data_IF_707251377234
#
_entry.id   IF_707251377234
#
_cell.length_a   1.000
_cell.length_b   1.000
_cell.length_c   1.000
_cell.angle_alpha   90.00
_cell.angle_beta   90.00
_cell.angle_gamma   90.00
#
_symmetry.space_group_name_H-M   'P 1'
#
loop_
_entity.id
_entity.type
_entity.pdbx_description
1 polymer ?
#
# COMPACT_ATOMS: atom_id res chain seq x y z
N UNK A 1 -28.13 -16.54 8.21
CA UNK A 1 -27.43 -17.77 9.07
C UNK A 1 -26.99 -18.20 7.48
N UNK A 2 -25.55 -18.26 7.16
CA UNK A 2 -25.02 -19.38 6.76
C UNK A 2 -23.49 -19.46 7.56
N UNK A 3 -23.28 -19.86 8.47
CA UNK A 3 -22.16 -19.96 9.26
C UNK A 3 -21.13 -21.00 8.63
N UNK A 4 -19.82 -20.57 7.34
CA UNK A 4 -19.12 -21.68 7.08
C UNK A 4 -18.52 -20.94 7.48
N UNK A 5 -17.38 -21.50 8.55
CA UNK A 5 -15.93 -21.98 9.28
C UNK A 5 -15.29 -21.58 8.63
N UNK A 6 -14.18 -20.59 8.56
CA UNK A 6 -13.27 -20.91 8.52
C UNK A 6 -11.72 -21.17 9.69
N UNK A 7 -12.64 -22.00 11.07
CA UNK A 7 -11.73 -21.66 12.24
C UNK A 7 -10.58 -22.82 12.21
N UNK A 8 -9.68 -22.90 11.38
CA UNK A 8 -8.13 -22.67 11.05
C UNK A 8 -7.40 -22.58 10.46
N UNK A 9 -6.83 -21.32 10.61
CA UNK A 9 -5.70 -20.07 9.95
C UNK A 9 -4.74 -21.43 9.42
N UNK A 10 -4.73 -21.29 8.28
CA UNK A 10 -3.31 -21.64 7.00
C UNK A 10 -2.98 -19.88 6.89
N UNK A 11 -2.56 -19.42 7.64
CA UNK A 11 -1.41 -18.17 7.45
C UNK A 11 -0.36 -18.41 7.57
N UNK A 12 0.17 -19.49 8.03
CA UNK A 12 1.34 -19.77 8.29
C UNK A 12 1.70 -20.91 7.33
N UNK A 13 2.23 -21.20 6.38
CA UNK A 13 2.36 -21.91 5.58
C UNK A 13 1.72 -21.95 4.07
N UNK A 14 1.26 -21.46 3.70
CA UNK A 14 1.08 -21.42 2.08
C UNK A 14 2.11 -20.59 1.22
N UNK A 15 3.09 -21.23 0.19
CA UNK A 15 4.19 -20.95 -0.24
C UNK A 15 4.08 -19.62 -1.01
N UNK A 16 5.37 -19.10 -1.15
CA UNK A 16 5.91 -18.48 -2.24
C UNK A 16 4.88 -18.03 -4.15
N UNK A 17 3.88 -19.12 -3.97
CA UNK A 17 3.69 -19.04 -5.25
C UNK A 17 2.60 -19.28 -5.71
N UNK A 18 1.49 -18.90 -4.53
CA UNK A 18 0.07 -18.44 -4.70
C UNK A 18 -0.33 -17.27 -4.94
N UNK A 19 -0.87 -17.02 -6.09
CA UNK A 19 -1.00 -15.73 -6.64
C UNK A 19 -2.43 -15.80 -6.12
N UNK A 20 -2.68 -14.35 -5.33
CA UNK A 20 -3.61 -13.97 -4.73
C UNK A 20 -4.99 -13.51 -5.63
N UNK A 21 -6.25 -14.79 -4.94
CA UNK A 21 -7.11 -15.08 -6.04
C UNK A 21 -7.80 -13.20 -6.25
N UNK A 22 -8.58 -13.42 -8.10
CA UNK A 22 -8.74 -12.56 -8.49
C UNK A 22 -9.60 -11.77 -7.91
N UNK A 23 -10.26 -12.26 -6.81
CA UNK A 23 -11.55 -11.69 -6.24
C UNK A 23 -11.35 -11.48 -4.74
N UNK A 24 -9.89 -12.46 -4.04
CA UNK A 24 -9.91 -11.34 -2.70
C UNK A 24 -10.53 -10.78 -2.31
N UNK A 25 -11.32 -10.38 -1.92
CA UNK A 25 -11.99 -9.16 -1.34
C UNK A 25 -10.86 -9.24 0.80
N UNK A 26 -9.81 -8.31 0.47
CA UNK A 26 -9.24 -7.93 1.41
C UNK A 26 -9.83 -7.56 2.44
N UNK A 27 -10.17 -8.01 3.76
CA UNK A 27 -11.10 -7.95 4.80
C UNK A 27 -10.28 -6.88 4.91
N UNK A 28 -11.10 -5.29 5.03
CA UNK A 28 -10.69 -4.29 5.30
C UNK A 28 -12.01 -3.86 6.47
N UNK A 29 -11.32 -3.07 8.05
CA UNK A 29 -11.86 -2.61 8.58
C UNK A 29 -12.60 -1.46 7.76
N UNK A 30 -14.06 -1.41 8.33
CA UNK A 30 -15.17 -0.29 7.59
C UNK A 30 -14.91 1.19 7.85
N UNK A 31 -13.98 1.58 8.87
CA UNK A 31 -13.14 2.81 8.96
C UNK A 31 -11.79 2.94 8.13
N UNK A 32 -11.56 2.06 7.81
CA UNK A 32 -10.28 2.00 7.22
C UNK A 32 -10.68 2.03 5.43
N UNK A 33 -11.90 1.71 4.75
CA UNK A 33 -12.54 1.46 3.44
C UNK A 33 -12.46 3.34 3.61
N UNK A 34 -13.26 3.50 4.21
CA UNK A 34 -13.97 5.07 4.81
C UNK A 34 -12.92 5.84 4.14
N UNK A 35 -11.66 5.91 5.07
CA UNK A 35 -10.60 6.66 5.07
C UNK A 35 -9.63 6.80 3.87
N UNK A 36 -9.71 5.32 3.33
CA UNK A 36 -9.21 5.52 1.68
C UNK A 36 -9.56 6.16 0.87
N UNK A 37 -11.05 6.04 0.92
CA UNK A 37 -12.18 6.67 0.03
C UNK A 37 -11.99 8.51 0.01
N UNK A 38 -12.14 8.30 1.20
CA UNK A 38 -11.89 10.36 1.61
C UNK A 38 -10.57 10.69 0.98
N UNK A 39 -9.26 10.19 1.46
CA UNK A 39 -8.08 10.80 1.23
C UNK A 39 -8.43 10.36 -0.31
N UNK A 40 -8.46 9.35 -1.58
CA UNK A 40 -8.57 9.43 -3.05
C UNK A 40 -9.72 10.62 -3.23
N UNK A 41 -10.46 11.28 -2.38
CA UNK A 41 -11.53 12.24 -2.84
C UNK A 41 -10.48 13.45 -2.90
N UNK A 42 -10.27 13.49 -1.46
CA UNK A 42 -9.14 14.71 -1.68
C UNK A 42 -7.86 14.81 -2.09
N UNK A 43 -7.03 13.86 -2.81
CA UNK A 43 -6.23 14.13 -3.85
C UNK A 43 -6.46 14.61 -5.25
N UNK A 44 -7.59 13.67 -5.61
CA UNK A 44 -8.78 14.35 -6.76
C UNK A 44 -8.67 16.18 -6.99
N UNK A 45 -9.65 16.39 -5.66
CA UNK A 45 -9.61 18.01 -5.22
C UNK A 45 -8.23 18.72 -5.58
N UNK A 46 -7.56 17.84 -4.43
CA UNK A 46 -6.33 18.88 -4.98
C UNK A 46 -5.55 18.74 -6.29
N UNK A 47 -5.67 17.45 -6.87
CA UNK A 47 -4.88 17.57 -8.25
C UNK A 47 -5.62 18.83 -9.20
N UNK A 48 -7.29 18.90 -8.76
CA UNK A 48 -7.66 19.53 -9.58
C UNK A 48 -7.74 21.18 -9.75
N UNK A 49 -7.10 21.17 -8.37
CA UNK A 49 -6.75 23.19 -7.71
C UNK A 49 -5.52 23.14 -8.61
N UNK A 50 -4.63 22.00 -8.66
CA UNK A 50 -3.33 22.73 -8.93
C UNK A 50 -3.53 23.01 -10.21
N UNK A 51 -4.13 21.87 -10.97
CA UNK A 51 -4.39 22.44 -12.25
C UNK A 51 -5.08 23.80 -12.44
N UNK A 52 -5.97 23.99 -11.98
CA UNK A 52 -6.66 25.12 -12.04
C UNK A 52 -5.46 26.82 -11.53
N UNK A 53 -5.15 26.83 -10.87
CA UNK A 53 -3.61 27.29 -10.08
C UNK A 53 -2.37 27.53 -11.10
N UNK A 54 -1.65 26.59 -11.14
CA UNK A 54 -0.77 26.62 -11.76
C UNK A 54 -0.46 25.84 -13.49
N UNK A 55 -1.21 25.48 -14.06
CA UNK A 55 -2.10 24.78 -14.71
C UNK A 55 -1.60 23.11 -14.95
N UNK A 56 -1.13 22.84 -16.52
CA UNK A 56 -1.27 21.17 -16.52
C UNK A 56 0.01 20.78 -16.22
N UNK A 57 1.51 21.74 -16.03
CA UNK A 57 2.49 21.22 -16.06
C UNK A 57 2.71 20.45 -14.12
N UNK A 58 1.99 21.21 -13.23
CA UNK A 58 2.03 20.81 -11.88
C UNK A 58 1.40 19.37 -11.19
N UNK A 59 0.28 19.04 -11.82
CA UNK A 59 0.02 17.86 -11.79
C UNK A 59 0.69 16.65 -12.45
N UNK A 60 1.21 16.75 -13.47
CA UNK A 60 2.25 15.82 -14.17
C UNK A 60 3.53 15.86 -13.18
N UNK A 61 4.21 16.96 -12.64
CA UNK A 61 5.32 16.73 -11.85
C UNK A 61 4.93 16.18 -10.68
N UNK A 62 3.79 16.42 -10.21
CA UNK A 62 3.49 15.94 -8.87
C UNK A 62 3.62 14.13 -8.59
N UNK A 63 2.81 13.54 -9.84
CA UNK A 63 2.53 12.06 -10.49
C UNK A 63 4.63 12.38 -10.99
N UNK A 64 5.27 12.46 -11.33
CA UNK A 64 6.51 12.02 -11.25
C UNK A 64 7.42 12.01 -10.08
N UNK A 65 7.12 12.88 -9.28
CA UNK A 65 7.68 12.72 -8.29
C UNK A 65 7.11 11.57 -7.01
N UNK A 66 6.09 10.97 -7.35
CA UNK A 66 5.83 10.26 -6.52
C UNK A 66 5.99 8.75 -7.10
N UNK A 67 5.98 8.72 -8.31
CA UNK A 67 6.58 7.60 -8.80
C UNK A 67 8.19 7.19 -8.76
N UNK A 68 9.30 8.68 -8.75
CA UNK A 68 10.06 8.43 -8.60
C UNK A 68 10.42 8.05 -7.05
N UNK A 69 9.55 8.79 -5.91
CA UNK A 69 9.79 8.21 -4.54
C UNK A 69 9.35 6.70 -4.46
N UNK A 70 8.54 6.23 -5.21
CA UNK A 70 7.96 4.86 -5.23
C UNK A 70 9.39 3.98 -5.52
N UNK A 71 9.96 4.49 -6.20
CA UNK A 71 11.07 3.64 -6.93
C UNK A 71 12.23 3.39 -6.86
N UNK A 72 12.72 4.54 -5.54
CA UNK A 72 13.56 4.56 -4.66
C UNK A 72 14.79 3.08 -4.25
N UNK A 73 15.25 2.57 -4.75
CA UNK A 73 16.05 1.26 -4.71
C UNK A 73 16.53 0.80 -2.82
N UNK A 74 15.30 0.02 -2.44
CA UNK A 74 15.83 -1.28 -1.67
C UNK A 74 15.97 -2.98 -2.23
N UNK A 75 16.75 -3.08 -0.88
CA UNK A 75 16.92 -4.17 -1.50
C UNK A 75 15.28 -5.15 -1.59
N UNK A 76 15.24 -6.19 -3.02
CA UNK A 76 14.40 -6.62 -3.51
C UNK A 76 12.89 -6.90 -2.33
N UNK A 77 13.97 -7.18 -0.90
CA UNK A 77 13.11 -8.27 0.30
C UNK A 77 12.72 -6.64 1.21
N UNK A 78 13.24 -5.56 0.58
CA UNK A 78 12.83 -4.71 1.83
C UNK A 78 12.13 -3.64 1.32
N UNK A 79 10.82 -3.74 2.15
CA UNK A 79 9.30 -2.75 1.37
C UNK A 79 9.99 -1.33 1.59
N UNK A 80 9.58 -0.42 0.97
CA UNK A 80 10.50 1.28 1.43
C UNK A 80 9.95 1.66 2.55
N UNK A 81 10.47 2.72 3.55
CA UNK A 81 9.58 2.87 3.89
C UNK A 81 8.69 4.23 3.58
N UNK A 82 8.56 4.24 2.68
CA UNK A 82 7.74 5.50 1.60
C UNK A 82 7.61 6.37 2.13
N UNK A 83 9.39 7.19 3.05
CA UNK A 83 9.21 8.31 3.61
C UNK A 83 9.46 9.12 2.60
N UNK A 84 10.14 9.19 1.47
CA UNK A 84 9.63 10.92 0.74
C UNK A 84 8.42 11.06 -0.08
N UNK A 85 7.86 9.54 0.14
CA UNK A 85 5.95 10.22 -0.42
C UNK A 85 5.40 10.45 0.35
N UNK A 86 5.45 10.28 1.80
CA UNK A 86 4.80 11.00 3.28
C UNK A 86 5.24 12.16 3.33
N UNK A 87 6.15 12.55 3.01
CA UNK A 87 7.06 13.98 3.17
C UNK A 87 6.42 14.78 2.13
N UNK A 88 6.31 14.57 0.64
CA UNK A 88 5.52 14.79 -0.21
C UNK A 88 3.82 15.08 -0.37
N UNK A 89 3.36 13.96 0.56
CA UNK A 89 2.02 14.30 0.69
C UNK A 89 1.51 14.96 2.12
N UNK A 90 2.56 15.26 2.45
CA UNK A 90 2.62 15.95 3.90
C UNK A 90 1.74 15.43 5.06
N UNK A 91 2.28 13.85 5.08
CA UNK A 91 1.49 12.76 5.76
C UNK A 91 2.74 12.01 6.91
N UNK A 92 3.61 12.58 6.54
CA UNK A 92 4.51 12.09 8.00
C UNK A 92 4.36 12.48 9.02
N UNK A 93 3.76 13.82 9.51
CA UNK A 93 3.75 13.97 10.94
C UNK A 93 2.05 13.47 11.53
N UNK A 94 1.22 12.93 10.20
CA UNK A 94 -0.50 12.43 10.42
C UNK A 94 -0.78 11.03 10.53
N UNK A 95 -1.00 10.53 12.20
CA UNK A 95 -1.73 9.68 12.39
C UNK A 95 -2.58 9.22 11.23
N UNK A 96 -2.12 8.08 10.44
CA UNK A 96 -3.03 7.46 9.62
C UNK A 96 -3.63 5.95 10.09
N UNK A 97 -4.39 5.32 9.30
CA UNK A 97 -5.32 4.15 9.32
C UNK A 97 -4.10 2.80 9.29
N UNK A 98 -2.74 3.01 9.03
CA UNK A 98 -2.00 1.93 9.36
C UNK A 98 -1.57 1.65 10.11
N UNK A 99 -1.22 3.53 11.37
CA UNK A 99 -0.99 2.82 12.59
C UNK A 99 -1.54 2.34 13.45
N UNK A 100 -2.61 2.57 13.60
CA UNK A 100 -3.52 1.45 15.01
C UNK A 100 -4.42 0.78 14.15
N UNK A 101 -4.48 0.68 12.61
CA UNK A 101 -4.84 -1.14 12.38
C UNK A 101 -4.19 -1.62 12.06
N UNK A 102 -2.81 -1.98 12.06
CA UNK A 102 -1.73 -2.46 11.94
C UNK A 102 -0.80 -2.54 12.27
N UNK A 103 -0.97 -2.69 13.67
CA UNK A 103 0.37 -3.42 14.57
C UNK A 103 1.23 -3.59 14.11
N UNK A 104 2.45 -3.28 14.53
CA UNK A 104 3.60 -3.50 14.29
C UNK A 104 3.80 -5.38 14.39
N UNK A 105 3.24 -5.49 15.69
CA UNK A 105 3.11 -6.63 16.37
C UNK A 105 2.79 -7.68 15.47
N UNK A 106 1.68 -7.53 14.85
CA UNK A 106 1.05 -8.47 13.95
C UNK A 106 1.17 -8.68 12.56
N UNK A 107 2.05 -7.39 12.11
CA UNK A 107 2.42 -7.17 10.73
C UNK A 107 3.59 -8.82 10.04
N UNK A 108 2.51 -9.55 9.43
CA UNK A 108 3.31 -10.82 8.78
C UNK A 108 3.47 -10.62 7.43
N UNK A 109 4.83 -9.27 7.54
CA UNK A 109 5.33 -9.10 6.24
C UNK A 109 6.97 -9.61 5.54
N UNK A 110 7.00 -10.58 6.42
CA UNK A 110 8.24 -11.58 6.26
C UNK A 110 8.49 -12.60 5.59
N UNK A 111 8.41 -12.14 4.17
CA UNK A 111 8.27 -13.53 3.12
C UNK A 111 10.11 -13.84 3.63
N UNK A 112 10.36 -14.77 3.89
CA UNK A 112 11.84 -15.34 3.38
C UNK A 112 12.75 -14.60 2.24
N UNK A 113 13.59 -14.11 2.28
CA UNK A 113 14.39 -13.08 1.40
C UNK A 113 14.91 -14.35 0.16
N UNK A 114 14.98 -15.58 0.02
CA UNK A 114 15.32 -16.41 -0.80
C UNK A 114 13.97 -16.26 -2.11
N UNK A 115 12.74 -16.60 -1.31
CA UNK A 115 11.26 -16.89 -2.24
C UNK A 115 11.17 -15.44 -2.87
N UNK A 116 11.55 -14.42 -2.32
CA UNK A 116 10.92 -13.32 -2.68
C UNK A 116 11.96 -12.92 -4.48
N UNK A 117 13.42 -13.37 -4.30
CA UNK A 117 14.36 -13.37 -5.35
C UNK A 117 14.11 -14.52 -6.12
N UNK A 118 13.52 -15.49 -5.99
CA UNK A 118 13.56 -16.51 -7.04
C UNK A 118 12.09 -16.09 -8.46
N UNK A 119 11.16 -15.45 -7.50
CA UNK A 119 10.00 -14.85 -7.93
C UNK A 119 10.42 -13.34 -9.24
N UNK A 120 11.57 -13.16 -8.97
CA UNK A 120 11.72 -11.72 -9.53
C UNK A 120 13.00 -12.34 -10.92
N UNK A 121 13.78 -12.97 -10.16
CA UNK A 121 14.43 -13.73 -11.08
C UNK A 121 14.02 -15.05 -12.37
N UNK A 122 13.15 -15.16 -11.99
CA UNK A 122 12.10 -16.32 -13.01
C UNK A 122 12.89 -17.34 -13.01
N UNK A 123 13.49 -17.92 -12.08
CA UNK A 123 14.34 -19.41 -12.37
C UNK A 123 13.60 -19.95 -12.39
#
# INVERSE_FOLDING_TARGET
MDLIDNSLGNYAILGAHTTRPKNFKEIYHPVQQNLRNYKAKENRTLVKGLMITQGMHMPLRLAMEQKVFESVGRLPILKSSNLHAEVLNDTLDTVTERDYLNPAEYNETLVPSFVIMDKDLKI
#
